data_IF_947744207300
#
_entry.id   IF_947744207300
#
_cell.length_a   1.000
_cell.length_b   1.000
_cell.length_c   1.000
_cell.angle_alpha   90.00
_cell.angle_beta   90.00
_cell.angle_gamma   90.00
#
_symmetry.space_group_name_H-M   'P 1'
#
loop_
_entity.id
_entity.type
_entity.pdbx_description
1 polymer ?
#
# COMPACT_ATOMS: atom_id res chain seq x y z
N UNK A 1 -9.50 10.26 -6.00
CA UNK A 1 -8.47 10.04 -6.86
C UNK A 1 -7.31 11.20 -6.56
N UNK A 2 -7.66 12.34 -6.82
CA UNK A 2 -6.51 13.30 -6.42
C UNK A 2 -5.47 13.11 -4.66
N UNK A 3 -7.03 13.34 -3.85
CA UNK A 3 -6.06 13.29 -2.18
C UNK A 3 -5.21 11.75 -1.98
N UNK A 4 -5.82 10.63 -2.79
CA UNK A 4 -4.99 9.44 -2.85
C UNK A 4 -3.38 9.84 -3.16
N UNK A 5 -3.27 10.35 -4.48
CA UNK A 5 -2.55 10.43 -5.32
C UNK A 5 -1.43 11.15 -4.33
N UNK A 6 -1.94 12.38 -3.38
CA UNK A 6 -0.78 13.33 -3.15
C UNK A 6 -0.79 12.80 -1.88
N UNK A 7 -1.39 11.57 -1.09
CA UNK A 7 -0.77 11.10 -0.01
C UNK A 7 0.20 10.58 -0.24
N UNK A 8 0.23 9.64 -1.48
CA UNK A 8 1.42 8.52 -2.04
C UNK A 8 2.77 9.68 -2.16
N UNK A 9 2.79 10.69 -3.41
CA UNK A 9 3.91 11.52 -3.18
C UNK A 9 4.39 11.80 -1.71
N UNK A 10 3.38 12.18 -0.89
CA UNK A 10 4.36 12.22 0.06
C UNK A 10 4.72 11.30 0.99
N UNK A 11 4.16 10.04 0.95
CA UNK A 11 5.49 8.81 1.88
C UNK A 11 6.18 8.81 0.88
N UNK A 12 6.30 8.70 -0.54
CA UNK A 12 7.47 8.46 -1.33
C UNK A 12 8.53 9.43 -1.10
N UNK A 13 8.10 11.11 -0.95
CA UNK A 13 9.24 11.53 -0.85
C UNK A 13 9.72 11.47 0.76
N UNK A 14 9.06 11.31 1.97
CA UNK A 14 9.59 11.00 2.97
C UNK A 14 10.53 9.63 2.82
N UNK A 15 10.16 8.55 2.11
CA UNK A 15 10.78 7.29 1.80
C UNK A 15 12.02 7.41 1.66
N UNK A 16 12.34 8.22 0.61
CA UNK A 16 13.56 8.69 -0.28
C UNK A 16 14.60 9.76 0.61
N UNK A 17 13.79 10.23 1.53
CA UNK A 17 14.80 11.10 2.98
C UNK A 17 15.10 10.35 3.87
N UNK A 18 14.52 9.06 4.18
CA UNK A 18 14.90 7.82 5.13
C UNK A 18 15.81 7.13 4.14
N UNK A 19 15.73 6.78 2.94
CA UNK A 19 16.86 6.12 2.18
C UNK A 19 18.15 6.48 2.59
N UNK A 20 18.19 8.09 2.14
CA UNK A 20 19.48 9.39 2.28
C UNK A 20 20.27 8.66 4.04
N UNK A 21 19.04 8.49 4.87
CA UNK A 21 19.65 8.97 6.30
C UNK A 21 19.78 7.51 7.00
N UNK A 22 19.30 6.19 6.25
CA UNK A 22 19.38 4.82 6.62
C UNK A 22 20.15 3.93 5.78
N UNK A 23 20.92 4.36 4.89
CA UNK A 23 21.97 3.46 3.64
C UNK A 23 21.51 2.11 3.69
N UNK A 24 21.23 1.46 4.89
CA UNK A 24 21.22 -0.08 4.94
C UNK A 24 19.79 -0.97 5.04
N UNK A 25 19.33 0.13 5.27
CA UNK A 25 17.70 -0.07 5.15
C UNK A 25 16.77 0.55 3.46
N UNK A 26 17.48 1.10 2.36
CA UNK A 26 17.31 1.39 1.32
C UNK A 26 16.60 0.85 0.65
N UNK A 27 16.45 -0.51 0.71
CA UNK A 27 16.19 -1.58 -0.40
C UNK A 27 14.99 -2.20 0.19
N UNK A 28 14.77 -1.73 1.33
CA UNK A 28 13.43 -1.93 2.05
C UNK A 28 12.71 -1.22 1.70
N UNK A 29 12.84 0.52 1.78
CA UNK A 29 12.18 1.69 1.75
C UNK A 29 11.81 1.61 0.43
N UNK A 30 12.87 1.30 -0.91
CA UNK A 30 12.20 1.05 -2.23
C UNK A 30 11.33 0.02 -2.04
N UNK A 31 11.52 -0.86 -1.83
CA UNK A 31 10.37 -2.16 -2.11
C UNK A 31 9.21 -1.56 -1.72
N UNK A 32 9.29 -1.03 -0.31
CA UNK A 32 7.58 -0.37 0.28
C UNK A 32 7.17 0.58 -1.07
N UNK A 33 7.58 1.90 -1.11
CA UNK A 33 6.98 3.08 -2.05
C UNK A 33 7.03 1.87 -3.65
N UNK A 34 7.97 1.09 -3.91
CA UNK A 34 7.24 0.28 -5.07
C UNK A 34 5.99 -0.87 -5.24
N UNK A 35 6.02 -1.61 -4.15
CA UNK A 35 4.69 -1.92 -3.87
C UNK A 35 3.82 -1.08 -3.40
N UNK A 36 3.86 -0.32 -2.72
CA UNK A 36 2.03 0.83 -2.65
C UNK A 36 2.03 1.62 -3.47
N UNK A 37 3.01 2.04 -4.18
CA UNK A 37 2.34 2.92 -6.17
C UNK A 37 1.87 1.15 -7.02
N UNK A 38 2.55 0.55 -7.46
CA UNK A 38 2.03 -0.70 -7.71
C UNK A 38 0.72 -1.45 -8.05
N UNK A 39 0.37 -1.70 -6.28
CA UNK A 39 -0.59 -2.24 -5.70
C UNK A 39 -2.23 -1.24 -6.22
N UNK A 40 -1.54 0.13 -5.92
CA UNK A 40 -3.13 0.80 -6.22
C UNK A 40 -3.25 1.07 -7.56
N UNK A 41 -2.20 1.30 -8.82
CA UNK A 41 -2.25 1.35 -9.90
C UNK A 41 -2.77 0.56 -10.63
N UNK A 42 -2.30 -0.67 -10.13
CA UNK A 42 -3.06 -1.94 -10.69
C UNK A 42 -4.55 -2.17 -9.94
N UNK A 43 -4.99 -1.98 -8.72
CA UNK A 43 -6.19 -1.60 -8.62
C UNK A 43 -6.91 -0.50 -9.07
N UNK A 44 -6.20 0.31 -9.37
CA UNK A 44 -7.07 1.46 -10.17
C UNK A 44 -7.20 0.57 -11.33
N UNK A 45 -6.49 0.54 -12.18
CA UNK A 45 -6.00 0.01 -13.79
C UNK A 45 -7.83 -0.89 -14.05
N UNK A 46 -7.43 -2.12 -13.19
CA UNK A 46 -8.36 -2.97 -12.88
C UNK A 46 -9.80 -2.52 -13.05
N UNK A 47 -10.32 -1.78 -11.95
CA UNK A 47 -11.07 -0.79 -11.96
C UNK A 47 -12.15 -0.20 -12.90
N UNK A 48 -10.95 0.80 -13.61
CA UNK A 48 -11.37 1.59 -15.15
C UNK A 48 -11.73 0.09 -15.71
N UNK A 49 -10.87 -0.76 -16.06
CA UNK A 49 -11.23 -1.77 -17.13
C UNK A 49 -12.67 -2.63 -16.52
N UNK A 50 -12.71 -2.92 -16.08
CA UNK A 50 -13.92 -2.71 -15.34
C UNK A 50 -15.07 -2.31 -15.64
N UNK A 51 -15.19 -1.30 -14.93
CA UNK A 51 -16.13 0.12 -15.57
C UNK A 51 -16.26 0.48 -17.12
N UNK A 52 -15.84 0.14 -17.79
CA UNK A 52 -15.75 -0.81 -19.37
C UNK A 52 -16.04 -1.85 -19.79
N UNK A 53 -16.14 -2.90 -18.65
CA UNK A 53 -17.02 -3.86 -19.64
C UNK A 53 -18.23 -4.23 -18.33
N UNK A 54 -19.23 -4.10 -18.59
CA UNK A 54 -20.24 -3.65 -17.86
C UNK A 54 -21.12 -5.07 -17.54
N UNK A 55 -20.42 -6.46 -17.99
CA UNK A 55 -21.13 -7.85 -17.81
C UNK A 55 -21.10 -8.72 -17.69
N UNK A 56 -19.54 -8.89 -16.81
CA UNK A 56 -19.39 -10.00 -15.95
C UNK A 56 -18.52 -9.91 -14.75
N UNK A 57 -18.83 -9.79 -13.98
CA UNK A 57 -18.93 -9.06 -11.72
C UNK A 57 -17.94 -10.55 -11.58
N UNK A 58 -16.28 -10.11 -12.38
CA UNK A 58 -15.59 -10.86 -11.60
C UNK A 58 -15.40 -10.42 -9.89
N UNK A 59 -15.81 -10.82 -8.97
CA UNK A 59 -16.23 -10.34 -7.41
C UNK A 59 -14.42 -10.24 -7.35
N UNK A 60 -13.92 -9.42 -6.71
CA UNK A 60 -13.09 -8.45 -6.17
C UNK A 60 -12.59 -9.02 -4.96
N UNK A 61 -13.61 -9.86 -4.25
CA UNK A 61 -13.72 -9.88 -2.69
C UNK A 61 -13.13 -11.49 -2.11
N UNK A 62 -12.58 -11.99 -3.02
CA UNK A 62 -12.54 -13.12 -2.51
C UNK A 62 -11.14 -13.53 -1.70
N UNK A 63 -10.75 -12.57 -0.93
CA UNK A 63 -9.75 -12.76 -0.39
C UNK A 63 -10.60 -11.92 1.15
N UNK A 64 -10.92 -13.23 2.59
CA UNK A 64 -11.77 -12.50 3.85
C UNK A 64 -10.89 -10.99 4.49
N UNK A 65 -9.49 -11.50 4.38
CA UNK A 65 -8.64 -10.28 5.29
C UNK A 65 -8.62 -9.08 4.10
N UNK A 66 -8.49 -8.83 2.78
CA UNK A 66 -8.78 -8.00 2.24
C UNK A 66 -10.13 -7.19 2.62
N UNK A 67 -11.41 -7.99 2.40
CA UNK A 67 -12.74 -7.82 3.15
C UNK A 67 -12.64 -7.10 4.54
N UNK A 68 -12.22 -7.60 4.85
CA UNK A 68 -11.95 -6.66 6.23
C UNK A 68 -10.79 -5.73 6.70
N UNK A 69 -9.72 -5.71 5.66
CA UNK A 69 -8.81 -4.01 5.85
C UNK A 69 -10.19 -3.72 4.56
N UNK A 70 -10.86 -3.37 3.79
CA UNK A 70 -11.79 -2.54 3.25
C UNK A 70 -13.18 -2.05 4.05
N UNK A 71 -13.69 -3.14 4.82
CA UNK A 71 -14.89 -2.70 5.54
C UNK A 71 -15.37 -2.00 6.36
N UNK A 72 -14.03 -1.86 7.38
CA UNK A 72 -13.80 -1.11 8.54
C UNK A 72 -13.15 -0.24 8.23
N UNK A 73 -13.31 1.34 7.98
CA UNK A 73 -12.75 2.67 7.63
C UNK A 73 -11.84 2.82 8.77
N UNK A 74 -12.16 2.14 10.32
CA UNK A 74 -11.59 2.31 11.38
C UNK A 74 -10.21 1.90 10.97
N UNK A 75 -10.19 0.35 10.73
CA UNK A 75 -8.73 -0.21 10.58
C UNK A 75 -8.32 0.45 9.11
N UNK A 76 -8.93 1.02 8.35
CA UNK A 76 -7.90 1.08 7.33
C UNK A 76 -7.38 2.78 7.46
N UNK A 77 -7.83 3.38 8.71
CA UNK A 77 -7.47 4.38 9.03
C UNK A 77 -6.28 4.10 10.06
N UNK A 78 -5.92 3.34 10.59
CA UNK A 78 -5.09 3.00 11.91
C UNK A 78 -3.72 2.44 10.66
N UNK A 79 -4.27 2.01 9.61
CA UNK A 79 -3.09 1.25 8.98
C UNK A 79 -2.12 2.03 8.12
N UNK A 80 -2.93 3.01 7.66
CA UNK A 80 -2.57 4.01 7.44
C UNK A 80 -1.65 5.30 8.04
N UNK A 81 -2.18 5.52 9.08
CA UNK A 81 -1.94 6.54 9.96
C UNK A 81 -0.96 6.18 10.88
N UNK A 82 -1.13 4.40 11.01
CA UNK A 82 0.19 3.75 11.97
C UNK A 82 1.73 3.57 10.88
N UNK A 83 1.33 3.35 9.57
CA UNK A 83 2.32 3.68 8.39
C UNK A 83 3.32 4.82 8.34
N UNK A 84 2.21 6.47 8.48
CA UNK A 84 2.96 7.08 8.22
C UNK A 84 3.24 8.02 9.39
N UNK A 85 2.93 7.78 10.59
CA UNK A 85 3.76 7.83 11.53
C UNK A 85 5.49 7.25 12.35
N UNK A 86 4.67 5.40 11.50
CA UNK A 86 6.45 4.79 11.71
C UNK A 86 7.68 5.82 11.08
N UNK A 87 6.92 5.88 9.80
CA UNK A 87 7.97 6.74 9.29
C UNK A 87 8.12 7.88 9.21
N UNK A 88 7.43 9.11 9.84
CA UNK A 88 7.59 10.23 10.40
C UNK A 88 8.25 9.81 11.79
N UNK A 89 8.48 9.38 12.68
CA UNK A 89 8.57 9.00 14.10
C UNK A 89 10.56 8.14 13.59
N UNK A 90 10.62 7.44 12.84
CA UNK A 90 12.16 7.04 12.18
C UNK A 90 12.96 8.70 11.98
N UNK A 91 12.12 9.42 11.19
CA UNK A 91 12.63 10.48 10.40
C UNK A 91 12.97 11.44 11.63
N UNK A 92 12.29 11.61 12.45
CA UNK A 92 12.51 12.51 13.84
C UNK A 92 13.39 11.99 14.63
N UNK A 93 13.28 10.90 14.83
CA UNK A 93 14.79 9.84 16.17
C UNK A 93 15.89 10.08 15.16
N UNK A 94 15.89 10.31 13.98
CA UNK A 94 17.42 9.97 13.78
C UNK A 94 18.15 11.31 13.87
N UNK A 95 17.27 13.04 13.99
CA UNK A 95 17.85 14.12 14.58
C UNK A 95 17.80 14.09 16.37
N UNK A 96 17.22 13.28 16.82
CA UNK A 96 17.39 13.47 18.37
C UNK A 96 18.31 12.67 18.83
N UNK A 97 19.66 13.09 19.60
CA UNK A 97 20.81 12.64 20.15
C UNK A 97 19.59 12.06 21.78
N UNK A 98 18.84 12.19 21.78
CA UNK A 98 18.38 11.71 23.47
C UNK A 98 16.80 11.60 23.50
N UNK A 99 16.27 10.88 22.65
CA UNK A 99 14.32 10.30 22.49
C UNK A 99 13.83 10.06 23.51
N UNK A 100 13.28 10.71 23.92
CA UNK A 100 11.86 10.52 25.31
C UNK A 100 11.23 9.00 25.01
N UNK A 101 11.42 8.48 25.77
CA UNK A 101 10.56 7.24 25.84
C UNK A 101 9.53 6.56 25.69
N UNK A 102 8.65 8.06 25.31
CA UNK A 102 7.09 8.36 24.49
C UNK A 102 7.44 7.72 23.41
N UNK A 103 8.17 8.49 22.31
CA UNK A 103 8.23 8.25 21.37
C UNK A 103 8.54 7.15 20.52
N UNK A 104 9.91 6.55 21.78
CA UNK A 104 10.53 5.03 21.14
C UNK A 104 9.49 4.38 21.24
N UNK A 105 8.53 4.40 22.41
CA UNK A 105 7.39 3.32 22.49
C UNK A 105 6.34 3.58 21.06
N UNK A 106 6.18 4.67 20.87
CA UNK A 106 5.34 5.02 19.53
C UNK A 106 6.00 4.51 18.37
N UNK A 107 7.22 4.24 17.93
CA UNK A 107 7.92 3.95 16.91
C UNK A 107 7.87 2.17 17.27
N UNK A 108 7.90 1.57 18.24
CA UNK A 108 7.86 0.30 18.46
C UNK A 108 6.16 -0.29 18.29
N UNK A 109 5.58 0.67 18.76
CA UNK A 109 4.02 -0.07 18.30
C UNK A 109 3.82 0.32 17.25
N UNK A 110 4.78 0.98 16.51
CA UNK A 110 3.48 1.42 14.48
C UNK A 110 4.66 0.98 13.89
N UNK A 111 5.69 0.10 14.18
CA UNK A 111 6.04 -0.97 13.70
C UNK A 111 5.85 -2.26 13.12
N UNK A 112 4.94 -2.52 13.54
CA UNK A 112 4.43 -3.95 13.27
C UNK A 112 2.82 -3.37 12.50
N UNK A 113 2.33 -2.36 12.73
CA UNK A 113 1.56 -1.73 11.78
C UNK A 113 2.24 -1.66 10.54
N UNK A 114 3.24 -1.07 9.72
CA UNK A 114 3.83 -0.47 8.87
C UNK A 114 4.10 -1.84 8.13
N UNK A 115 4.43 -3.04 9.23
CA UNK A 115 4.85 -4.56 8.53
C UNK A 115 3.80 -4.98 7.80
N UNK A 116 2.72 -4.84 8.44
CA UNK A 116 1.74 -5.77 8.38
C UNK A 116 0.62 -4.74 7.43
N UNK A 117 0.92 -3.95 7.24
CA UNK A 117 0.22 -2.85 5.89
C UNK A 117 1.06 -3.39 4.80
N UNK A 118 2.36 -3.35 4.65
CA UNK A 118 3.16 -4.01 3.77
C UNK A 118 2.84 -5.46 3.23
N UNK A 119 2.68 -6.21 4.16
CA UNK A 119 1.36 -7.74 3.61
C UNK A 119 0.51 -7.15 2.92
N UNK A 120 -0.47 -6.63 3.52
CA UNK A 120 -1.56 -6.18 3.12
C UNK A 120 -1.25 -5.48 1.60
N UNK A 121 -0.43 -4.96 1.26
CA UNK A 121 -0.24 -4.79 0.11
C UNK A 121 0.15 -5.34 -0.80
N UNK A 122 1.30 -6.29 -0.49
CA UNK A 122 1.59 -7.40 -1.49
C UNK A 122 0.45 -8.12 -1.97
N UNK A 123 -0.56 -8.73 -0.77
CA UNK A 123 -1.25 -9.27 -1.23
C UNK A 123 -2.61 -8.59 -2.29
N UNK A 124 -2.83 -7.10 -1.79
CA UNK A 124 -3.51 -6.65 -2.39
C UNK A 124 -2.91 -7.06 -3.91
N UNK A 125 -1.64 -6.15 -4.61
CA UNK A 125 -0.79 -6.42 -5.35
C UNK A 125 -0.71 -7.71 -5.98
N UNK A 126 -0.75 -8.69 -5.60
CA UNK A 126 -0.83 -10.34 -6.07
C UNK A 126 -2.20 -10.45 -6.49
N UNK A 127 -3.54 -10.24 -5.75
CA UNK A 127 -5.26 -9.95 -6.27
C UNK A 127 -5.02 -8.97 -7.08
N UNK A 128 -4.59 -8.62 -7.18
CA UNK A 128 -4.85 -7.07 -8.31
C UNK A 128 -4.36 -7.71 -9.87
N UNK A 129 -3.24 -7.94 -9.57
CA UNK A 129 -2.77 -8.85 -11.04
C UNK A 129 -3.06 -9.95 -11.28
N UNK A 130 -3.73 -11.27 -10.94
CA UNK A 130 -4.50 -12.35 -10.69
C UNK A 130 -6.05 -11.22 -11.69
N UNK A 131 -6.26 -10.73 -10.98
CA UNK A 131 -7.60 -10.22 -11.72
C UNK A 131 -7.31 -9.69 -12.92
N UNK A 132 -6.22 -8.83 -13.74
CA UNK A 132 -5.94 -8.34 -14.49
C UNK A 132 -5.91 -9.27 -15.72
N UNK A 133 -4.81 -9.95 -15.17
CA UNK A 133 -4.67 -11.61 -16.29
C UNK A 133 -5.63 -11.66 -16.33
N UNK A 134 -6.74 -12.07 -15.41
CA UNK A 134 -7.87 -12.88 -15.92
C UNK A 134 -9.29 -11.91 -16.90
N UNK A 135 -9.00 -10.68 -16.81
CA UNK A 135 -9.23 -9.54 -17.78
C UNK A 135 -9.25 -9.64 -19.11
N UNK A 136 -7.53 -9.70 -19.31
CA UNK A 136 -6.93 -9.54 -20.61
C UNK A 136 -7.06 -11.11 -21.07
N UNK A 137 -7.33 -12.58 -20.76
CA UNK A 137 -7.82 -13.83 -21.20
C UNK A 137 -9.11 -13.27 -21.57
N UNK A 138 -10.12 -13.07 -20.84
CA UNK A 138 -11.39 -12.85 -21.07
C UNK A 138 -11.93 -12.12 -22.61
N UNK A 139 -10.94 -10.90 -22.48
CA UNK A 139 -11.13 -9.82 -23.73
C UNK A 139 -10.11 -10.72 -25.41
N UNK A 140 -9.33 -11.32 -24.97
CA UNK A 140 -8.89 -11.67 -25.71
C UNK A 140 -9.53 -13.37 -26.39
N UNK A 141 -10.36 -14.13 -25.89
CA UNK A 141 -11.26 -14.79 -26.21
C UNK A 141 -12.45 -14.45 -26.78
N UNK A 142 -13.19 -13.12 -26.29
CA UNK A 142 -14.24 -12.33 -27.28
C UNK A 142 -13.59 -12.17 -28.47
N UNK A 143 -12.26 -11.63 -28.68
CA UNK A 143 -11.84 -10.78 -29.99
C UNK A 143 -11.84 -12.18 -31.02
N UNK A 144 -11.31 -13.72 -30.59
CA UNK A 144 -11.27 -14.83 -31.42
C UNK A 144 -12.31 -15.27 -32.02
N UNK A 145 -13.93 -15.20 -31.61
CA UNK A 145 -15.15 -15.83 -31.34
C UNK A 145 -15.78 -14.57 -32.61
#
# INVERSE_FOLDING_TARGET
MLDMLTDRCVTMCLLVNLSLLYPQCTFLFQLSMTLDVASHWLHLHSSIMKGSSSHKTIDLSGNPLLRVYYTSRTVLFLMCSGNELFYCLLYVLHFIQDPPVLLQALLYLSAPVAVLKSGISVVHLVTAARNLAAIDRAERGARRD
#
